data_IF_854718208636
#
_entry.id   IF_854718208636
#
_cell.length_a   1.000
_cell.length_b   1.000
_cell.length_c   1.000
_cell.angle_alpha   90.00
_cell.angle_beta   90.00
_cell.angle_gamma   90.00
#
_symmetry.space_group_name_H-M   'P 1'
#
loop_
_entity.id
_entity.type
_entity.pdbx_description
1 polymer ?
#
# COMPACT_ATOMS: atom_id res chain seq x y z
N UNK A 1 -27.24 -4.80 -4.95
CA UNK A 1 -25.17 -4.57 -5.29
C UNK A 1 -24.55 -3.63 -5.39
N UNK A 2 -25.24 -2.55 -5.47
CA UNK A 2 -24.21 -1.45 -5.80
C UNK A 2 -23.96 -0.80 -4.37
N UNK A 3 -24.83 -1.52 -3.23
CA UNK A 3 -25.11 -1.30 -1.83
C UNK A 3 -23.58 -2.33 -1.30
N UNK A 4 -23.75 -3.30 -1.68
CA UNK A 4 -22.62 -4.24 -0.98
C UNK A 4 -21.00 -3.89 -1.43
N UNK A 5 -21.22 -3.19 -2.96
CA UNK A 5 -19.73 -2.42 -3.46
C UNK A 5 -19.53 -1.25 -2.75
N UNK A 6 -20.35 -0.40 -2.10
CA UNK A 6 -19.96 0.82 -1.61
C UNK A 6 -19.41 0.48 -0.46
N UNK A 7 -20.24 -0.56 0.39
CA UNK A 7 -19.90 -1.16 1.76
C UNK A 7 -18.36 -1.67 1.70
N UNK A 8 -18.02 -2.63 0.79
CA UNK A 8 -16.53 -2.94 0.53
C UNK A 8 -15.37 -1.94 -0.23
N UNK A 9 -16.64 -1.00 -0.78
CA UNK A 9 -15.25 0.12 -0.96
C UNK A 9 -14.89 0.71 0.11
N UNK A 10 -15.99 0.73 1.33
CA UNK A 10 -15.69 2.15 2.52
C UNK A 10 -14.34 1.20 3.15
N UNK A 11 -14.55 -0.30 3.33
CA UNK A 11 -13.83 -0.91 4.12
C UNK A 11 -13.00 -1.03 3.28
N UNK A 12 -12.45 -1.26 2.08
CA UNK A 12 -11.15 -1.42 1.58
C UNK A 12 -10.45 0.29 2.09
N UNK A 13 -11.26 1.15 2.21
CA UNK A 13 -10.93 2.25 2.20
C UNK A 13 -9.88 2.91 3.97
N UNK A 14 -10.51 2.17 4.18
CA UNK A 14 -10.53 1.90 5.71
C UNK A 14 -9.15 1.05 5.67
N UNK A 15 -8.89 -0.07 5.52
CA UNK A 15 -7.75 -0.94 5.71
C UNK A 15 -7.10 -0.33 4.81
N UNK A 16 -6.98 0.88 3.73
CA UNK A 16 -5.47 1.23 2.99
C UNK A 16 -5.13 2.55 4.17
N UNK A 17 -6.00 3.07 4.53
CA UNK A 17 -5.70 4.16 5.94
C UNK A 17 -5.13 2.97 6.72
N UNK A 18 -5.59 2.31 7.40
CA UNK A 18 -4.64 1.80 8.50
C UNK A 18 -3.42 1.35 8.48
N UNK A 19 -3.50 0.52 7.13
CA UNK A 19 -2.11 0.39 6.31
C UNK A 19 -1.13 1.27 6.37
N UNK A 20 -1.84 2.25 5.85
CA UNK A 20 -0.57 3.54 5.60
C UNK A 20 -0.20 4.08 6.63
N UNK A 21 -1.21 4.09 8.16
CA UNK A 21 -0.90 4.57 9.48
C UNK A 21 0.44 3.57 10.28
N UNK A 22 0.34 2.29 9.46
CA UNK A 22 0.95 1.20 10.24
C UNK A 22 2.44 1.07 9.19
N UNK A 23 2.18 1.76 8.10
CA UNK A 23 3.65 1.87 7.70
C UNK A 23 4.40 3.18 7.87
N UNK A 24 3.24 4.11 8.40
CA UNK A 24 4.12 5.67 8.87
C UNK A 24 4.69 5.26 10.09
N UNK A 25 4.09 4.68 11.05
CA UNK A 25 4.49 4.08 12.60
C UNK A 25 5.59 3.31 11.90
N UNK A 26 6.16 2.39 10.84
CA UNK A 26 7.30 1.39 10.63
C UNK A 26 8.14 2.38 10.22
N UNK A 27 8.02 3.30 9.32
CA UNK A 27 9.49 4.42 9.00
C UNK A 27 9.61 5.03 10.31
N UNK A 28 8.62 5.31 11.54
CA UNK A 28 9.35 6.48 12.06
C UNK A 28 10.38 5.41 13.35
N UNK A 29 9.98 4.04 13.93
CA UNK A 29 10.24 3.20 14.15
C UNK A 29 12.20 2.45 13.36
N UNK A 30 11.97 2.71 12.15
CA UNK A 30 13.14 2.51 11.12
C UNK A 30 14.59 3.70 11.45
N UNK A 31 13.88 4.27 11.73
CA UNK A 31 14.45 6.00 11.73
C UNK A 31 14.83 6.18 12.89
N UNK A 32 14.56 5.83 14.13
CA UNK A 32 14.78 5.31 15.51
C UNK A 32 16.31 4.27 15.56
N UNK A 33 15.69 3.28 14.83
CA UNK A 33 16.68 2.08 14.98
C UNK A 33 17.89 2.67 14.31
N UNK A 34 17.96 3.15 13.23
CA UNK A 34 18.92 4.06 12.65
C UNK A 34 19.89 4.83 13.65
N UNK A 35 19.29 5.58 14.30
CA UNK A 35 19.67 6.70 15.54
C UNK A 35 20.72 5.90 16.51
N UNK A 36 19.77 4.66 16.80
CA UNK A 36 20.65 3.56 17.87
C UNK A 36 21.77 2.93 17.21
N UNK A 37 21.60 2.98 15.67
CA UNK A 37 22.92 2.25 15.61
C UNK A 37 24.10 2.94 15.07
N UNK A 38 23.64 4.15 14.93
CA UNK A 38 24.86 5.07 14.87
C UNK A 38 24.99 5.73 16.01
N UNK A 39 24.81 5.95 17.29
CA UNK A 39 24.90 6.38 18.55
C UNK A 39 26.34 4.59 19.21
N UNK A 40 25.13 3.87 18.80
CA UNK A 40 26.32 2.74 19.49
C UNK A 40 27.63 2.46 18.46
N UNK A 41 27.66 2.73 17.03
CA UNK A 41 28.93 2.68 16.61
C UNK A 41 30.07 4.24 16.97
N UNK A 42 29.51 5.22 17.70
CA UNK A 42 30.34 6.47 18.30
C UNK A 42 30.68 5.36 19.71
N UNK A 43 29.77 5.14 20.16
CA UNK A 43 30.49 4.15 21.65
C UNK A 43 31.46 3.14 21.45
N UNK A 44 31.50 2.20 20.38
CA UNK A 44 32.60 1.46 20.38
C UNK A 44 33.33 2.26 19.57
N UNK A 45 33.44 3.11 18.82
CA UNK A 45 34.72 4.27 18.31
C UNK A 45 35.64 4.60 19.05
N UNK A 46 34.62 4.82 20.50
CA UNK A 46 35.37 5.69 21.80
C UNK A 46 35.80 4.29 22.18
N UNK A 47 35.36 2.80 22.07
CA UNK A 47 35.80 1.90 23.01
C UNK A 47 37.83 2.01 22.23
N UNK A 48 37.72 1.99 21.00
CA UNK A 48 38.61 1.57 19.91
C UNK A 48 39.69 3.02 20.32
N UNK A 49 39.56 4.23 21.12
CA UNK A 49 40.39 5.33 21.08
C UNK A 49 40.83 5.06 22.74
N UNK A 50 39.97 4.47 23.64
CA UNK A 50 40.91 3.80 24.90
C UNK A 50 41.03 2.69 25.00
N UNK A 51 41.44 1.83 24.11
CA UNK A 51 42.01 0.89 23.85
C UNK A 51 43.36 0.76 23.77
N UNK A 52 43.60 1.87 22.53
CA UNK A 52 44.73 2.62 22.39
C UNK A 52 45.67 3.29 23.36
N UNK A 53 44.88 4.38 24.39
CA UNK A 53 45.45 4.81 25.06
C UNK A 53 45.98 3.60 26.35
N UNK A 54 45.15 2.53 26.62
CA UNK A 54 45.24 1.45 27.56
C UNK A 54 46.69 0.61 26.54
N UNK A 55 46.64 0.32 25.62
CA UNK A 55 48.18 0.09 25.09
C UNK A 55 49.16 1.24 25.31
N UNK A 56 49.20 2.05 25.26
CA UNK A 56 50.03 2.89 25.61
C UNK A 56 50.59 3.22 26.86
N UNK A 57 49.52 2.55 28.20
CA UNK A 57 50.25 2.67 29.19
C UNK A 57 50.43 1.27 29.35
N UNK A 58 50.31 0.59 28.70
CA UNK A 58 51.06 -1.52 28.55
C UNK A 58 52.57 -0.90 28.31
N UNK A 59 52.47 -0.36 26.98
CA UNK A 59 53.81 0.08 26.30
C UNK A 59 55.00 0.40 27.76
N UNK A 60 54.34 1.44 28.46
CA UNK A 60 54.82 2.00 29.75
C UNK A 60 55.67 1.46 30.36
N UNK A 61 54.73 0.82 30.70
CA UNK A 61 54.49 -0.21 32.16
C UNK A 61 55.82 -1.43 31.66
N UNK A 62 55.58 -2.21 30.39
CA UNK A 62 56.83 -2.61 29.71
C UNK A 62 57.89 -2.25 29.85
N UNK A 63 58.66 -1.06 29.34
CA UNK A 63 59.68 -0.27 29.18
C UNK A 63 60.29 0.10 30.35
N UNK A 64 59.24 0.47 31.88
CA UNK A 64 59.57 0.58 33.06
C UNK A 64 59.99 -0.63 33.44
N UNK A 65 59.09 -2.14 33.39
CA UNK A 65 59.87 -3.33 34.19
C UNK A 65 61.60 -3.62 33.31
N UNK A 66 61.24 -3.44 31.88
CA UNK A 66 62.55 -3.44 31.41
C UNK A 66 63.84 -2.77 32.10
N UNK A 67 63.69 -1.50 32.30
CA UNK A 67 64.26 -0.75 33.14
C UNK A 67 65.02 -1.36 33.94
N UNK A 68 63.91 -1.60 34.90
CA UNK A 68 63.97 -2.27 36.33
C UNK A 68 64.93 -3.52 36.63
N UNK A 69 64.56 -4.56 35.46
CA UNK A 69 65.09 -5.56 35.49
C UNK A 69 66.72 -5.07 35.21
N UNK A 70 67.27 -4.50 34.69
CA UNK A 70 68.32 -3.89 34.13
C UNK A 70 69.13 -3.13 35.47
N UNK A 71 68.86 -2.43 35.86
CA UNK A 71 68.83 -2.00 36.72
C UNK A 71 69.40 -2.97 38.11
N UNK A 72 68.28 -3.29 38.53
CA UNK A 72 68.22 -4.92 39.31
C UNK A 72 69.71 -6.27 39.00
N UNK A 73 69.92 -6.24 37.80
CA UNK A 73 70.88 -6.72 37.59
C UNK A 73 72.17 -6.19 37.76
N UNK A 74 72.16 -4.96 37.23
CA UNK A 74 73.50 -4.08 37.86
C UNK A 74 73.61 -4.36 39.30
N UNK A 75 72.70 -4.01 39.99
CA UNK A 75 72.61 -3.85 41.20
C UNK A 75 72.85 -5.12 41.93
N UNK A 76 72.92 -6.26 41.26
CA UNK A 76 73.13 -7.83 41.60
C UNK A 76 74.72 -8.04 41.29
N UNK A 77 74.96 -7.07 40.29
CA UNK A 77 76.91 -7.20 40.11
C UNK A 77 77.42 -6.38 40.96
N UNK A 78 76.97 -5.02 41.49
CA UNK A 78 77.65 -4.79 42.21
C UNK A 78 77.96 -5.17 43.97
N UNK A 79 76.95 -5.59 44.00
CA UNK A 79 76.78 -6.13 45.33
C UNK A 79 77.41 -7.51 45.44
N UNK A 80 77.27 -8.51 44.26
CA UNK A 80 78.68 -9.34 44.34
C UNK A 80 80.28 -8.91 44.22
N UNK A 81 80.30 -7.94 43.82
CA UNK A 81 81.55 -7.31 43.75
C UNK A 81 81.54 -6.53 45.35
N UNK A 82 81.41 -6.25 46.23
CA UNK A 82 81.27 -5.84 47.15
C UNK A 82 81.57 -6.99 48.27
N UNK A 83 81.32 -8.43 47.88
CA UNK A 83 82.15 -9.75 48.63
C UNK A 83 80.86 -9.91 49.62
N UNK A 84 81.01 -10.20 50.73
CA UNK A 84 80.76 -10.69 52.01
C UNK A 84 79.77 -9.62 52.58
N UNK A 85 80.18 -8.15 52.41
CA UNK A 85 78.87 -6.91 52.71
C UNK A 85 78.04 -6.42 51.74
N UNK A 86 78.08 -7.38 50.55
CA UNK A 86 77.05 -7.20 49.41
C UNK A 86 75.95 -8.29 49.68
N UNK A 87 76.03 -8.90 50.48
CA UNK A 87 75.73 -10.49 50.20
C UNK A 87 73.89 -10.06 50.63
N UNK A 88 73.67 -9.07 51.58
CA UNK A 88 71.79 -8.38 51.79
C UNK A 88 71.48 -7.86 50.75
N UNK A 89 72.40 -6.81 50.15
CA UNK A 89 71.58 -6.25 48.69
C UNK A 89 71.56 -7.10 47.71
N UNK A 90 72.86 -8.44 47.39
CA UNK A 90 72.57 -9.64 46.28
C UNK A 90 71.37 -9.90 46.41
N UNK A 91 70.61 -10.33 47.74
CA UNK A 91 69.43 -11.13 47.56
C UNK A 91 68.33 -9.89 47.22
N UNK A 92 68.33 -9.15 47.39
CA UNK A 92 67.15 -7.69 47.56
C UNK A 92 67.48 -7.69 45.78
N UNK A 93 68.54 -7.13 45.41
CA UNK A 93 68.67 -6.93 43.76
C UNK A 93 67.72 -8.41 42.95
N UNK A 94 67.85 -9.78 43.27
CA UNK A 94 67.47 -10.57 42.43
C UNK A 94 66.02 -10.84 42.50
N UNK A 95 65.58 -10.11 44.01
CA UNK A 95 64.00 -10.02 44.44
C UNK A 95 63.13 -9.10 43.54
N UNK A 96 64.85 -7.90 43.06
CA UNK A 96 63.44 -7.09 42.53
C UNK A 96 63.69 -7.14 40.74
N UNK A 97 64.84 -8.22 40.67
CA UNK A 97 64.82 -9.27 39.16
C UNK A 97 63.22 -9.31 38.70
N UNK A 98 63.38 -10.42 40.02
CA UNK A 98 62.14 -11.34 39.75
C UNK A 98 60.97 -10.84 39.41
N UNK A 99 60.58 -10.07 40.33
CA UNK A 99 59.86 -9.11 40.29
C UNK A 99 59.38 -8.17 39.09
N UNK A 100 60.10 -7.49 38.64
CA UNK A 100 60.73 -7.02 37.13
C UNK A 100 60.15 -7.77 36.02
N UNK A 101 60.76 -9.00 35.98
CA UNK A 101 60.70 -10.32 34.82
C UNK A 101 59.09 -10.45 34.89
N UNK A 102 58.80 -10.87 36.43
CA UNK A 102 57.33 -10.89 36.64
C UNK A 102 56.13 -9.83 35.47
N UNK A 103 56.51 -8.30 36.12
CA UNK A 103 55.81 -7.17 35.40
C UNK A 103 55.47 -6.99 33.82
N UNK A 104 57.34 -7.50 33.55
CA UNK A 104 57.07 -7.33 31.93
C UNK A 104 56.45 -8.51 31.73
N UNK A 105 56.54 -9.95 32.06
CA UNK A 105 55.42 -10.99 31.25
C UNK A 105 54.08 -10.51 31.52
N UNK A 106 53.32 -10.65 32.67
CA UNK A 106 52.06 -9.61 32.65
C UNK A 106 51.81 -8.36 32.22
N UNK A 107 52.73 -7.46 31.76
CA UNK A 107 52.86 -6.25 30.63
C UNK A 107 51.92 -7.00 29.09
N UNK A 108 53.25 -8.26 28.91
CA UNK A 108 53.23 -8.97 27.05
C UNK A 108 51.86 -9.38 27.36
N UNK A 109 51.36 -10.04 28.64
CA UNK A 109 49.69 -10.83 28.53
C UNK A 109 48.53 -9.90 28.34
N UNK A 110 48.39 -8.40 29.02
CA UNK A 110 47.78 -7.91 28.66
C UNK A 110 47.80 -7.19 27.43
N UNK A 111 48.58 -6.69 26.69
CA UNK A 111 49.61 -6.50 25.64
C UNK A 111 48.25 -7.02 24.21
N UNK A 112 48.69 -8.41 24.69
CA UNK A 112 47.61 -9.55 23.76
C UNK A 112 46.11 -9.42 24.23
N UNK A 113 45.88 -9.19 25.15
CA UNK A 113 44.11 -8.82 25.14
C UNK A 113 43.82 -7.67 24.58
N UNK A 114 44.75 -6.67 25.06
CA UNK A 114 44.45 -5.36 24.17
C UNK A 114 44.47 -5.56 22.49
N UNK A 115 44.84 -6.21 21.76
CA UNK A 115 45.10 -6.89 20.56
C UNK A 115 43.86 -7.66 20.26
N UNK A 116 43.38 -8.38 20.80
CA UNK A 116 42.31 -9.18 20.72
C UNK A 116 40.84 -8.64 20.70
N UNK A 117 40.93 -7.24 21.74
CA UNK A 117 39.78 -6.19 22.15
C UNK A 117 39.66 -5.29 21.04
N UNK A 118 41.13 -5.19 20.43
CA UNK A 118 41.17 -4.11 18.94
C UNK A 118 40.27 -4.73 18.19
N UNK A 119 40.63 -6.11 17.47
CA UNK A 119 40.45 -6.66 16.51
C UNK A 119 38.37 -6.69 16.95
N UNK A 120 38.12 -7.22 18.01
CA UNK A 120 36.38 -7.13 18.08
C UNK A 120 36.07 -5.43 18.21
N UNK A 121 36.25 -4.72 18.29
CA UNK A 121 36.16 -3.29 18.13
C UNK A 121 36.10 -3.00 16.67
N UNK A 122 36.91 -3.51 15.99
CA UNK A 122 37.07 -3.26 14.34
C UNK A 122 36.30 -4.12 13.56
N UNK A 123 35.74 -5.18 14.13
CA UNK A 123 34.67 -6.06 13.60
C UNK A 123 33.35 -5.87 14.24
N UNK A 124 32.96 -4.95 15.28
CA UNK A 124 31.62 -4.64 15.76
C UNK A 124 31.52 -3.70 15.00
N UNK A 125 32.76 -2.66 14.18
CA UNK A 125 32.28 -1.30 13.63
C UNK A 125 32.08 -1.49 11.87
N UNK A 126 32.48 -2.51 11.43
CA UNK A 126 32.38 -3.24 10.20
C UNK A 126 30.49 -3.73 10.05
N UNK A 127 30.72 -4.51 11.10
CA UNK A 127 29.05 -5.18 11.50
C UNK A 127 27.96 -3.85 11.58
N UNK A 128 28.57 -2.66 12.48
CA UNK A 128 27.45 -1.49 12.77
C UNK A 128 27.26 -0.38 10.94
N UNK A 129 28.32 -0.55 10.20
CA UNK A 129 28.27 -0.54 9.42
C UNK A 129 27.50 -1.04 8.39
N UNK A 130 27.18 -2.24 8.61
CA UNK A 130 26.68 -2.96 7.37
C UNK A 130 24.84 -2.89 8.02
N UNK A 131 24.78 -2.89 9.11
CA UNK A 131 23.32 -2.72 9.68
C UNK A 131 22.92 -1.19 9.65
N UNK A 132 23.83 -0.14 9.30
CA UNK A 132 23.49 0.92 8.43
C UNK A 132 22.55 0.59 7.17
N UNK A 133 23.73 0.21 6.36
CA UNK A 133 22.96 0.30 5.24
C UNK A 133 21.79 -0.69 5.00
N UNK A 134 21.51 -2.35 6.08
CA UNK A 134 20.21 -2.71 6.02
C UNK A 134 19.05 -1.92 6.49
N UNK A 135 19.34 -1.61 7.52
CA UNK A 135 18.27 -0.05 8.04
C UNK A 135 18.29 0.66 6.83
N UNK A 136 18.66 1.59 5.94
CA UNK A 136 18.64 2.32 4.73
C UNK A 136 17.90 1.67 4.15
N UNK A 137 18.83 0.65 3.23
CA UNK A 137 17.53 -0.43 2.66
C UNK A 137 16.06 -0.67 2.78
N UNK A 138 16.04 -1.23 4.27
CA UNK A 138 14.44 -1.32 4.81
C UNK A 138 13.55 -0.11 4.67
N UNK A 139 14.26 1.14 4.95
CA UNK A 139 13.59 2.03 4.74
C UNK A 139 12.77 2.51 3.82
N UNK A 140 13.58 2.24 2.55
CA UNK A 140 13.67 2.18 1.19
C UNK A 140 12.04 1.43 1.12
N UNK A 141 12.26 0.65 1.23
CA UNK A 141 11.02 -0.46 1.23
C UNK A 141 9.91 -0.39 1.72
N UNK A 142 10.09 0.24 3.10
CA UNK A 142 9.17 1.04 3.72
C UNK A 142 8.58 1.82 2.66
N UNK A 143 9.00 2.97 2.40
CA UNK A 143 8.55 4.11 1.63
C UNK A 143 7.63 3.47 0.62
N UNK A 144 8.12 2.49 -0.47
CA UNK A 144 7.89 1.92 -1.69
C UNK A 144 6.13 1.23 -1.18
N UNK A 145 5.98 0.35 -0.05
CA UNK A 145 4.85 -0.05 0.72
C UNK A 145 3.87 1.21 1.13
N UNK A 146 4.57 2.34 1.66
CA UNK A 146 3.59 3.44 1.88
C UNK A 146 2.77 4.47 0.85
N UNK A 147 3.50 4.54 -0.31
CA UNK A 147 2.88 4.84 -1.85
C UNK A 147 1.99 3.81 -2.49
N UNK A 148 2.35 2.65 -2.56
CA UNK A 148 1.54 1.49 -2.48
C UNK A 148 0.07 1.61 -2.13
N UNK A 149 -0.03 1.88 -0.70
CA UNK A 149 -1.02 1.87 -0.22
C UNK A 149 -2.11 3.15 -0.37
N UNK A 150 -0.96 4.25 -0.48
CA UNK A 150 -1.52 5.91 -1.20
C UNK A 150 -2.36 5.07 -2.45
N UNK A 151 -1.69 4.70 -3.52
CA UNK A 151 -2.51 4.32 -5.02
C UNK A 151 -3.61 3.62 -4.45
N UNK A 152 -3.61 2.43 -3.79
CA UNK A 152 -4.97 1.36 -3.19
C UNK A 152 -5.75 2.79 -2.75
N UNK A 153 -5.83 3.45 -1.98
CA UNK A 153 -6.68 4.65 -1.22
C UNK A 153 -7.38 5.23 -2.60
N UNK A 154 -6.37 5.81 -3.49
CA UNK A 154 -6.64 6.56 -4.95
C UNK A 154 -7.88 6.01 -5.67
N UNK A 155 -7.46 4.45 -5.93
CA UNK A 155 -8.11 3.77 -6.94
C UNK A 155 -9.38 2.70 -6.25
N UNK A 156 -9.59 2.69 -4.62
CA UNK A 156 -10.66 2.80 -4.50
C UNK A 156 -11.84 3.77 -4.19
N UNK A 157 -10.99 4.68 -4.33
CA UNK A 157 -11.83 6.34 -4.29
C UNK A 157 -12.53 6.54 -5.77
N UNK A 158 -11.84 6.24 -6.42
CA UNK A 158 -12.07 6.67 -7.73
C UNK A 158 -13.13 5.20 -8.13
N UNK A 159 -13.02 3.91 -7.76
CA UNK A 159 -14.01 2.86 -7.95
C UNK A 159 -15.50 3.65 -6.83
N UNK A 160 -15.25 4.05 -5.90
CA UNK A 160 -16.61 4.88 -5.36
C UNK A 160 -17.23 6.12 -5.89
N UNK A 161 -16.50 6.67 -7.16
CA UNK A 161 -17.04 7.43 -7.37
C UNK A 161 -17.62 6.49 -8.75
N UNK A 162 -17.31 5.67 -9.18
CA UNK A 162 -17.71 5.02 -10.36
C UNK A 162 -19.19 4.28 -10.16
N UNK A 163 -19.16 3.52 -8.94
CA UNK A 163 -20.47 2.98 -8.18
C UNK A 163 -21.48 3.49 -8.34
N UNK A 164 -21.16 5.08 -7.66
CA UNK A 164 -22.16 6.37 -7.73
C UNK A 164 -22.89 6.68 -8.81
N UNK A 165 -22.32 6.88 -9.76
CA UNK A 165 -22.54 7.19 -11.48
C UNK A 165 -23.34 5.91 -11.95
N UNK A 166 -22.83 4.98 -11.65
CA UNK A 166 -23.77 3.86 -12.47
C UNK A 166 -25.09 3.45 -11.38
N UNK A 167 -25.23 3.76 -10.14
CA UNK A 167 -26.12 3.69 -9.47
C UNK A 167 -27.14 4.95 -10.00
N UNK A 168 -26.26 5.86 -10.41
CA UNK A 168 -27.57 6.94 -10.73
C UNK A 168 -28.44 7.06 -12.15
N UNK A 169 -27.07 6.08 -13.45
CA UNK A 169 -27.34 5.27 -14.38
C UNK A 169 -28.81 4.72 -14.22
N UNK A 170 -28.42 3.78 -13.39
CA UNK A 170 -29.76 3.16 -13.13
C UNK A 170 -30.88 2.99 -12.80
N UNK A 171 -31.24 4.22 -11.63
CA UNK A 171 -32.08 5.06 -11.64
C UNK A 171 -32.69 5.62 -12.67
N UNK A 172 -32.09 6.39 -13.80
CA UNK A 172 -32.15 6.98 -15.00
C UNK A 172 -32.91 5.97 -15.80
N UNK A 173 -32.65 4.66 -15.98
CA UNK A 173 -33.12 4.12 -16.71
C UNK A 173 -33.95 3.05 -15.88
N UNK A 174 -34.43 3.09 -15.02
CA UNK A 174 -35.35 2.29 -14.32
C UNK A 174 -37.03 3.69 -14.38
N UNK A 175 -36.56 4.59 -14.46
CA UNK A 175 -37.71 5.70 -14.69
C UNK A 175 -38.41 5.94 -15.93
N UNK A 176 -36.53 5.44 -17.19
CA UNK A 176 -37.35 5.84 -18.46
C UNK A 176 -37.91 4.53 -18.33
N UNK A 177 -38.31 3.11 -18.29
CA UNK A 177 -38.39 1.90 -18.10
C UNK A 177 -39.83 2.22 -17.79
N UNK A 178 -40.27 2.44 -16.51
CA UNK A 178 -41.70 3.16 -16.68
C UNK A 178 -42.63 3.97 -17.16
N UNK A 179 -41.45 4.88 -18.02
CA UNK A 179 -42.45 5.85 -18.67
C UNK A 179 -42.30 5.08 -20.42
N UNK A 180 -41.81 4.19 -20.76
CA UNK A 180 -42.39 3.05 -22.09
C UNK A 180 -43.33 2.33 -21.56
N UNK A 181 -43.31 1.50 -20.57
CA UNK A 181 -44.57 0.64 -20.05
C UNK A 181 -45.71 1.64 -19.93
N UNK A 182 -45.91 2.76 -19.47
CA UNK A 182 -46.96 4.36 -19.87
C UNK A 182 -47.18 4.07 -20.80
N UNK A 183 -46.39 4.54 -21.90
CA UNK A 183 -46.28 4.65 -23.02
C UNK A 183 -47.16 2.96 -23.97
N UNK A 184 -46.68 2.36 -23.71
CA UNK A 184 -47.23 1.05 -24.41
C UNK A 184 -48.91 0.50 -23.91
N UNK A 185 -49.24 0.67 -22.75
CA UNK A 185 -50.46 0.94 -22.52
C UNK A 185 -51.09 1.41 -23.17
N UNK A 186 -50.71 2.86 -23.34
CA UNK A 186 -51.90 3.88 -24.13
C UNK A 186 -51.60 3.51 -25.69
N UNK A 187 -50.80 2.97 -25.65
CA UNK A 187 -50.48 2.19 -27.59
C UNK A 187 -51.52 1.28 -27.55
N UNK A 188 -51.79 0.03 -26.50
CA UNK A 188 -52.70 -0.86 -26.42
C UNK A 188 -54.40 -0.45 -26.01
N UNK A 189 -54.65 0.61 -24.99
CA UNK A 189 -55.45 1.66 -25.24
C UNK A 189 -56.23 2.08 -26.39
N UNK A 190 -54.88 2.68 -27.58
CA UNK A 190 -55.93 3.51 -28.54
C UNK A 190 -56.26 2.17 -29.66
N UNK A 191 -55.36 1.44 -29.64
CA UNK A 191 -55.51 0.41 -30.44
C UNK A 191 -56.87 -0.54 -30.26
N UNK A 192 -57.17 -0.71 -28.97
CA UNK A 192 -58.61 -0.94 -28.86
C UNK A 192 -59.69 -0.31 -29.00
N UNK A 193 -60.01 0.71 -29.16
CA UNK A 193 -60.49 2.03 -29.08
C UNK A 193 -60.59 1.97 -31.24
N UNK A 194 -59.57 1.91 -31.68
CA UNK A 194 -58.98 1.89 -32.64
C UNK A 194 -60.19 0.54 -33.73
N UNK A 195 -59.95 -0.34 -33.02
CA UNK A 195 -60.62 -1.88 -33.61
C UNK A 195 -61.91 -1.56 -33.65
N UNK A 196 -62.81 -1.07 -32.07
CA UNK A 196 -63.93 -0.96 -32.24
C UNK A 196 -64.72 -0.06 -33.05
N UNK A 197 -63.55 0.97 -33.37
CA UNK A 197 -64.11 2.19 -34.33
C UNK A 197 -64.61 1.72 -35.41
N UNK A 198 -63.10 0.98 -35.90
CA UNK A 198 -63.01 0.00 -37.25
C UNK A 198 -64.47 -0.91 -37.62
N UNK A 199 -65.12 -1.43 -36.28
CA UNK A 199 -65.84 -2.63 -36.38
C UNK A 199 -67.57 -1.32 -36.63
N UNK A 200 -67.16 -0.45 -36.14
CA UNK A 200 -69.12 0.54 -36.20
C UNK A 200 -68.30 1.09 -37.28
N UNK A 201 -67.60 1.21 -38.14
CA UNK A 201 -67.22 1.27 -39.41
C UNK A 201 -68.33 0.80 -40.68
N UNK A 202 -67.57 -0.78 -39.84
CA UNK A 202 -68.11 -2.10 -41.08
C UNK A 202 -69.38 -1.81 -41.45
N UNK A 203 -69.91 -1.63 -39.67
CA UNK A 203 -71.26 -1.58 -39.71
C UNK A 203 -71.80 -0.68 -40.26
N UNK A 204 -71.83 0.56 -40.16
CA UNK A 204 -72.00 1.49 -40.95
C UNK A 204 -72.32 1.31 -42.62
N UNK A 205 -71.04 1.01 -42.76
CA UNK A 205 -71.06 0.43 -44.37
C UNK A 205 -71.85 -0.59 -44.75
N UNK A 206 -72.17 -1.45 -44.01
CA UNK A 206 -73.12 -2.49 -44.20
C UNK A 206 -74.61 -2.07 -44.40
N UNK A 207 -75.02 -1.48 -43.52
CA UNK A 207 -76.01 -0.52 -43.82
C UNK A 207 -76.75 0.40 -44.97
N UNK A 208 -75.39 1.57 -44.99
CA UNK A 208 -75.60 2.09 -46.44
C UNK A 208 -75.19 1.40 -47.37
N UNK A 209 -74.93 0.27 -47.73
CA UNK A 209 -74.57 -0.55 -48.67
C UNK A 209 -76.31 -0.97 -48.74
N UNK A 210 -76.90 -1.34 -48.09
CA UNK A 210 -78.21 -1.67 -47.86
C UNK A 210 -79.15 -0.76 -48.32
N UNK A 211 -78.80 0.23 -48.04
CA UNK A 211 -80.39 1.91 -48.23
C UNK A 211 -79.06 1.85 -49.58
N UNK A 212 -78.40 1.74 -50.29
CA UNK A 212 -78.23 1.95 -51.63
C UNK A 212 -78.76 1.10 -52.34
N UNK A 213 -78.33 -0.14 -51.82
CA UNK A 213 -80.09 -0.79 -52.71
C UNK A 213 -81.20 -0.84 -52.50
N UNK A 214 -81.47 -0.81 -51.69
CA UNK A 214 -83.20 0.24 -52.00
C UNK A 214 -83.23 1.43 -52.46
N UNK A 215 -82.78 2.42 -52.55
CA UNK A 215 -82.80 3.24 -53.31
C UNK A 215 -82.63 3.21 -55.02
N UNK A 216 -81.72 1.96 -55.37
CA UNK A 216 -81.45 1.47 -56.71
C UNK A 216 -82.79 1.32 -56.86
N UNK A 217 -83.87 0.19 -55.99
CA UNK A 217 -84.68 -0.86 -56.54
C UNK A 217 -85.60 0.28 -56.10
N UNK A 218 -85.80 1.48 -55.90
CA UNK A 218 -87.08 2.69 -56.13
C UNK A 218 -86.42 3.44 -57.06
N UNK A 219 -85.41 3.81 -57.52
CA UNK A 219 -85.11 4.65 -58.74
C UNK A 219 -85.39 3.62 -60.34
N UNK A 220 -85.63 2.13 -59.98
CA UNK A 220 -85.94 1.40 -60.94
C UNK A 220 -87.45 1.35 -61.05
N UNK A 221 -87.75 1.25 -59.58
CA UNK A 221 -89.81 1.05 -60.26
C UNK A 221 -89.88 2.77 -60.19
N UNK A 222 -89.56 3.69 -59.75
CA UNK A 222 -90.04 5.26 -60.69
C UNK A 222 -89.72 4.92 -62.18
N UNK A 223 -88.77 4.37 -63.00
CA UNK A 223 -88.41 4.32 -64.09
C UNK A 223 -89.29 3.95 -64.86
N UNK A 224 -89.83 2.58 -64.17
CA UNK A 224 -90.86 1.98 -64.84
C UNK A 224 -92.17 2.70 -64.80
N UNK A 225 -92.70 3.27 -63.73
CA UNK A 225 -93.63 3.68 -63.98
C UNK A 225 -93.91 5.52 -64.31
N UNK A 226 -92.84 5.74 -64.64
CA UNK A 226 -92.27 7.20 -65.73
C UNK A 226 -92.71 6.65 -66.93
N UNK A 227 -91.97 5.45 -67.61
CA UNK A 227 -92.23 4.84 -68.50
C UNK A 227 -93.84 4.62 -69.15
N UNK A 228 -94.67 3.72 -68.25
CA UNK A 228 -96.12 3.63 -68.35
C UNK A 228 -96.74 5.00 -68.31
N UNK A 229 -97.02 5.99 -67.53
CA UNK A 229 -97.24 7.35 -67.76
C UNK A 229 -96.77 7.81 -69.15
N UNK A 230 -96.10 7.49 -69.35
CA UNK A 230 -95.49 8.06 -70.97
C UNK A 230 -96.13 7.19 -72.15
N UNK A 231 -96.45 6.34 -72.12
CA UNK A 231 -97.46 5.24 -72.99
C UNK A 231 -98.56 5.26 -72.41
N UNK A 232 -99.47 5.87 -71.36
CA UNK A 232 -100.68 6.42 -71.37
C UNK A 232 -100.72 7.69 -71.78
N UNK A 233 -99.90 8.71 -72.04
CA UNK A 233 -100.03 10.02 -72.55
C UNK A 233 -100.32 9.85 -73.75
N UNK A 234 -98.70 8.75 -74.49
CA UNK A 234 -99.08 8.25 -75.84
C UNK A 234 -100.65 8.03 -76.78
N UNK A 235 -101.54 7.23 -75.39
CA UNK A 235 -102.68 6.95 -75.65
C UNK A 235 -103.81 8.00 -75.95
N UNK A 236 -103.50 9.12 -75.30
CA UNK A 236 -104.18 9.86 -75.12
C UNK A 236 -103.76 11.34 -76.17
N UNK A 237 -102.55 11.42 -77.00
CA UNK A 237 -101.81 12.13 -77.97
C UNK A 237 -102.68 11.62 -79.21
N UNK A 238 -104.28 12.07 -79.87
CA UNK A 238 -104.56 11.82 -81.15
C UNK A 238 -103.94 12.84 -81.88
#
# INVERSE_FOLDING_TARGET
NTDVVAQVSNESTAAAEEGGKAVQQAIDSIAGINGIVQDTAGVIRSLGTFSEKISQIVDTISGIASHTNLLALNAAIEAAQAGEHGRGFAVVADEVRKLAEQAEKSAGNIAELIQEVKSHIQMAIERMDKSAEEVSTGQGVVLAAGESFASIRQQVDNLHQAVQGITGSAQVLSGSSAKVMAAVEKIRSISQETAAGSQTISAATEEQSAGMQEIASSATALSQLSGQLESMLKQYKF
#
